data_IF_687979592856
#
_entry.id   IF_687979592856
#
_cell.length_a   1.000
_cell.length_b   1.000
_cell.length_c   1.000
_cell.angle_alpha   90.00
_cell.angle_beta   90.00
_cell.angle_gamma   90.00
#
_symmetry.space_group_name_H-M   'P 1'
#
loop_
_entity.id
_entity.type
_entity.pdbx_description
1 polymer ?
#
# COMPACT_ATOMS: atom_id res chain seq x y z
N UNK A 1 28.35 17.52 -54.50
CA UNK A 1 27.09 18.54 -54.16
C UNK A 1 27.89 19.37 -52.84
N UNK A 2 28.48 20.42 -52.72
CA UNK A 2 28.97 21.07 -51.42
C UNK A 2 27.97 22.10 -51.18
N UNK A 3 27.13 22.02 -49.77
CA UNK A 3 26.38 22.56 -49.29
C UNK A 3 26.95 23.73 -48.92
N UNK A 4 26.35 25.35 -49.94
CA UNK A 4 27.05 26.64 -49.05
C UNK A 4 26.71 26.52 -47.77
N UNK A 5 27.66 26.88 -46.70
CA UNK A 5 27.38 27.31 -45.55
C UNK A 5 26.28 28.79 -45.70
N UNK A 6 26.81 29.40 -46.41
CA UNK A 6 26.25 30.82 -46.17
C UNK A 6 24.51 30.85 -46.69
N UNK A 7 24.02 29.68 -47.46
CA UNK A 7 22.85 29.48 -47.83
C UNK A 7 22.07 28.64 -46.41
N UNK A 8 22.60 27.80 -45.39
CA UNK A 8 22.26 27.37 -44.57
C UNK A 8 21.78 28.57 -43.91
N UNK A 9 22.67 29.24 -43.51
CA UNK A 9 22.70 30.65 -42.52
C UNK A 9 21.91 31.98 -43.08
N UNK A 10 21.31 31.59 -44.38
CA UNK A 10 20.20 32.52 -45.14
C UNK A 10 19.03 32.02 -44.54
N UNK A 11 18.55 30.53 -44.49
CA UNK A 11 17.63 29.79 -44.20
C UNK A 11 17.38 30.04 -42.45
N UNK A 12 18.65 29.93 -41.86
CA UNK A 12 18.12 30.25 -40.44
C UNK A 12 17.56 31.02 -39.99
N UNK A 13 18.23 32.32 -40.71
CA UNK A 13 17.88 33.92 -40.52
C UNK A 13 16.30 34.06 -40.54
N UNK A 14 15.95 33.48 -42.01
CA UNK A 14 14.51 33.54 -42.22
C UNK A 14 14.01 32.90 -41.49
N UNK A 15 13.83 31.53 -40.79
CA UNK A 15 13.21 30.75 -40.09
C UNK A 15 12.94 31.76 -38.85
N UNK A 16 14.17 31.71 -38.54
CA UNK A 16 13.95 32.52 -36.78
C UNK A 16 13.47 34.25 -36.87
N UNK A 17 13.15 34.73 -38.33
CA UNK A 17 12.25 36.11 -38.66
C UNK A 17 11.05 35.43 -38.99
N UNK A 18 10.63 34.97 -39.19
CA UNK A 18 9.28 33.92 -39.01
C UNK A 18 8.59 33.92 -38.32
N UNK A 19 9.77 32.92 -36.90
CA UNK A 19 9.35 32.90 -35.62
C UNK A 19 9.03 34.08 -34.98
N UNK A 20 9.60 35.07 -35.08
CA UNK A 20 10.23 36.20 -34.64
C UNK A 20 8.09 37.22 -35.23
N UNK A 21 8.00 36.89 -35.97
CA UNK A 21 6.37 37.91 -36.62
C UNK A 21 4.96 36.75 -36.07
N UNK A 22 5.36 36.12 -35.90
CA UNK A 22 4.33 35.05 -35.73
C UNK A 22 3.88 34.90 -34.25
N UNK A 23 2.94 35.87 -33.82
CA UNK A 23 2.37 35.99 -32.41
C UNK A 23 1.85 34.73 -31.46
N UNK A 24 2.82 33.85 -31.34
CA UNK A 24 2.91 32.71 -30.51
C UNK A 24 2.87 33.15 -28.92
N UNK A 25 2.21 33.11 -27.99
CA UNK A 25 2.38 33.02 -26.95
C UNK A 25 2.53 31.99 -26.51
N UNK A 26 4.19 32.01 -25.66
CA UNK A 26 4.15 30.75 -25.12
C UNK A 26 3.48 29.99 -24.00
N UNK A 27 2.54 29.03 -24.25
CA UNK A 27 2.22 27.96 -23.44
C UNK A 27 3.10 27.02 -22.37
N UNK A 28 3.84 28.17 -21.82
CA UNK A 28 4.79 27.45 -20.68
C UNK A 28 5.02 28.59 -19.66
N UNK A 29 3.56 28.83 -19.02
CA UNK A 29 3.55 29.24 -17.79
C UNK A 29 1.90 29.55 -17.27
N UNK A 30 1.25 28.23 -16.74
CA UNK A 30 -0.09 28.07 -16.46
C UNK A 30 0.26 27.79 -14.97
N UNK A 31 1.36 27.86 -14.03
CA UNK A 31 1.12 27.97 -12.93
C UNK A 31 0.53 29.50 -12.18
N UNK A 32 -0.55 29.54 -12.31
CA UNK A 32 -1.49 30.61 -11.87
C UNK A 32 -1.59 30.52 -10.16
N UNK A 33 -0.67 31.72 -9.69
CA UNK A 33 -1.11 32.26 -8.22
C UNK A 33 -1.91 32.87 -8.44
N UNK A 34 -2.59 32.36 -7.50
CA UNK A 34 -4.36 32.79 -7.48
C UNK A 34 -4.64 32.73 -5.81
N UNK A 35 -3.45 34.21 -5.05
CA UNK A 35 -3.69 34.28 -4.07
C UNK A 35 -4.90 35.48 -4.03
N UNK A 36 -5.73 35.78 -4.96
CA UNK A 36 -6.77 36.90 -5.03
C UNK A 36 -8.33 36.46 -6.16
N UNK A 37 -8.13 35.02 -6.73
CA UNK A 37 -9.34 34.92 -7.46
C UNK A 37 -10.76 34.92 -6.57
N UNK A 38 -11.73 34.97 -6.90
CA UNK A 38 -12.87 34.56 -7.21
C UNK A 38 -13.60 33.67 -7.64
N UNK A 39 -13.11 32.89 -7.91
CA UNK A 39 -13.60 31.70 -8.62
C UNK A 39 -14.01 30.20 -7.67
N UNK A 40 -15.34 30.16 -8.31
CA UNK A 40 -15.67 29.24 -7.39
C UNK A 40 -14.58 28.02 -6.88
N UNK A 41 -14.43 28.05 -5.53
CA UNK A 41 -13.27 26.77 -5.37
C UNK A 41 -13.59 25.45 -5.53
N UNK A 42 -14.96 25.57 -5.27
CA UNK A 42 -15.77 23.77 -5.44
C UNK A 42 -15.95 23.52 -6.77
N UNK A 43 -15.30 23.73 -7.54
CA UNK A 43 -14.77 23.15 -8.79
C UNK A 43 -13.21 22.48 -9.24
N UNK A 44 -12.44 22.98 -8.10
CA UNK A 44 -11.27 22.59 -7.73
C UNK A 44 -10.54 20.80 -7.15
N UNK A 45 -10.03 20.82 -7.70
CA UNK A 45 -9.67 19.24 -6.71
C UNK A 45 -8.24 19.35 -6.67
N UNK A 46 -7.81 19.35 -5.12
CA UNK A 46 -6.36 19.80 -4.59
C UNK A 46 -6.08 18.10 -4.55
N UNK A 47 -4.20 18.12 -5.23
CA UNK A 47 -3.88 16.51 -5.05
C UNK A 47 -2.43 17.28 -4.57
N UNK A 48 -1.87 15.64 -3.65
CA UNK A 48 -0.83 16.31 -3.27
C UNK A 48 0.16 15.55 -4.13
N UNK A 49 1.17 15.86 -5.31
CA UNK A 49 1.57 15.26 -6.13
C UNK A 49 3.36 15.21 -6.03
N UNK A 50 3.89 14.45 -5.65
CA UNK A 50 5.15 14.00 -5.69
C UNK A 50 5.88 14.09 -7.26
N UNK A 51 6.90 15.14 -7.29
CA UNK A 51 7.28 15.82 -8.38
C UNK A 51 8.55 15.04 -8.61
N UNK A 52 9.45 15.19 -7.65
CA UNK A 52 10.44 14.11 -7.92
C UNK A 52 10.69 13.93 -5.69
N UNK A 53 12.03 12.98 -6.27
CA UNK A 53 12.29 12.86 -4.66
C UNK A 53 12.60 13.97 -3.31
N UNK A 54 11.52 13.64 -2.34
CA UNK A 54 11.12 14.20 -1.25
C UNK A 54 10.58 15.85 -1.30
N UNK A 55 10.00 15.85 -2.41
CA UNK A 55 9.22 16.68 -3.09
C UNK A 55 7.75 17.23 -3.43
N UNK A 56 6.88 17.38 -2.51
CA UNK A 56 5.81 17.08 -2.29
C UNK A 56 4.99 18.58 -2.83
N UNK A 57 4.31 18.82 -3.98
CA UNK A 57 3.40 19.66 -4.36
C UNK A 57 2.31 20.00 -3.95
N UNK A 58 1.17 21.15 -3.54
CA UNK A 58 -0.27 20.71 -3.86
C UNK A 58 -0.45 21.55 -4.97
N UNK A 59 -0.78 20.62 -5.41
CA UNK A 59 -1.83 21.54 -7.06
C UNK A 59 -3.10 21.27 -7.22
N UNK A 60 -3.65 21.95 -7.74
CA UNK A 60 -5.08 22.30 -7.99
C UNK A 60 -5.65 22.07 -9.72
N UNK A 61 -6.54 21.36 -9.93
CA UNK A 61 -7.18 20.77 -10.90
C UNK A 61 -8.23 20.95 -10.92
N UNK A 62 -8.98 21.88 -12.02
CA UNK A 62 -10.30 21.61 -12.60
C UNK A 62 -10.89 20.32 -12.47
N UNK A 63 -11.97 19.92 -11.64
CA UNK A 63 -12.83 18.54 -11.33
C UNK A 63 -13.37 18.02 -12.75
N UNK A 64 -13.03 17.34 -13.27
CA UNK A 64 -13.48 16.47 -14.57
C UNK A 64 -14.60 16.80 -14.91
N UNK A 65 -15.45 16.62 -16.03
CA UNK A 65 -16.56 16.26 -16.07
C UNK A 65 -16.57 14.43 -16.43
N UNK A 66 -17.12 13.67 -15.76
CA UNK A 66 -17.15 11.84 -15.69
C UNK A 66 -17.58 11.03 -16.89
N UNK A 67 -16.88 10.57 -18.07
CA UNK A 67 -17.91 9.55 -19.06
C UNK A 67 -18.59 8.66 -17.97
N UNK A 68 -19.46 8.14 -19.30
CA UNK A 68 -20.56 6.93 -18.78
C UNK A 68 -20.32 5.55 -17.77
N UNK A 69 -18.58 5.70 -17.69
CA UNK A 69 -17.94 4.21 -17.23
C UNK A 69 -17.21 4.87 -15.83
N UNK A 70 -17.14 5.98 -15.44
CA UNK A 70 -16.05 6.94 -14.72
C UNK A 70 -17.15 6.73 -13.33
N UNK A 71 -16.34 7.17 -12.41
CA UNK A 71 -17.10 7.08 -11.02
C UNK A 71 -16.07 8.99 -10.40
N UNK A 72 -16.73 9.54 -9.84
CA UNK A 72 -16.22 10.87 -9.21
C UNK A 72 -16.33 10.41 -7.67
N UNK A 73 -15.38 10.17 -6.81
CA UNK A 73 -15.23 10.35 -5.58
C UNK A 73 -14.82 11.28 -4.78
N UNK A 74 -15.28 12.15 -3.83
CA UNK A 74 -14.72 12.90 -2.70
C UNK A 74 -13.89 12.66 -1.63
N UNK A 75 -13.14 12.29 -1.37
CA UNK A 75 -12.03 11.93 -1.16
C UNK A 75 -12.25 11.78 0.85
N UNK A 76 -12.46 11.08 1.68
CA UNK A 76 -12.20 11.09 2.66
C UNK A 76 -11.10 10.96 3.78
N UNK A 77 -10.51 10.02 3.57
CA UNK A 77 -9.19 10.10 4.02
C UNK A 77 -7.92 9.25 3.65
N UNK A 78 -7.33 8.83 3.27
CA UNK A 78 -6.36 7.49 2.68
C UNK A 78 -4.98 7.45 3.68
N UNK A 79 -4.55 6.12 4.49
CA UNK A 79 -3.85 6.06 5.00
C UNK A 79 -2.64 6.11 4.41
N UNK A 80 -1.13 6.66 4.70
CA UNK A 80 0.28 6.60 4.18
C UNK A 80 0.94 5.39 4.57
N UNK A 81 1.45 4.46 3.59
CA UNK A 81 2.07 3.47 3.79
C UNK A 81 3.62 3.43 3.79
N UNK A 82 4.21 2.62 3.80
CA UNK A 82 5.35 2.67 3.50
C UNK A 82 6.65 2.73 2.32
N UNK A 83 5.26 2.09 0.94
CA UNK A 83 5.15 2.13 -0.33
C UNK A 83 5.39 3.57 -0.47
N UNK A 84 4.96 4.78 -0.01
CA UNK A 84 4.04 6.15 -0.56
C UNK A 84 5.96 6.69 -0.20
N UNK A 85 6.23 6.20 1.30
CA UNK A 85 7.43 6.98 1.78
C UNK A 85 8.53 6.56 1.39
N UNK A 86 8.51 5.41 0.65
CA UNK A 86 9.44 4.77 -0.27
C UNK A 86 10.12 5.56 -1.58
N UNK A 87 8.57 6.09 -2.02
CA UNK A 87 8.70 6.50 -3.43
C UNK A 87 9.14 8.35 -2.96
N UNK A 88 8.39 8.45 -2.29
CA UNK A 88 8.47 10.19 -1.42
C UNK A 88 10.29 9.88 -1.36
N UNK A 89 10.79 9.09 -0.39
CA UNK A 89 12.46 9.17 -0.54
C UNK A 89 13.60 9.36 -1.66
N UNK A 90 13.00 8.42 -2.35
CA UNK A 90 13.89 8.10 -3.87
C UNK A 90 13.59 7.72 -5.00
N UNK A 91 11.89 7.38 -4.93
CA UNK A 91 11.18 6.94 -6.35
C UNK A 91 11.92 6.19 -7.12
N UNK A 92 11.68 4.65 -6.44
CA UNK A 92 12.66 3.47 -6.71
C UNK A 92 11.67 2.85 -7.95
N UNK A 93 10.83 3.40 -8.17
CA UNK A 93 9.87 3.15 -9.40
C UNK A 93 9.57 3.56 -10.45
N UNK A 94 10.56 4.65 -9.91
CA UNK A 94 10.61 5.70 -10.91
C UNK A 94 9.32 6.49 -11.95
N UNK A 95 8.55 6.30 -10.79
CA UNK A 95 7.03 7.23 -11.49
C UNK A 95 6.71 8.64 -11.30
N UNK A 96 7.53 9.09 -10.88
CA UNK A 96 7.28 10.67 -10.36
C UNK A 96 7.24 11.06 -11.77
N UNK A 97 6.25 12.49 -12.39
CA UNK A 97 5.47 12.73 -11.23
C UNK A 97 4.39 12.13 -10.95
N UNK A 98 3.73 12.00 -9.78
CA UNK A 98 2.85 11.24 -9.54
C UNK A 98 1.98 11.71 -8.61
N UNK A 99 0.34 11.39 -8.22
CA UNK A 99 -0.18 11.63 -7.00
C UNK A 99 -0.39 10.35 -6.27
N UNK A 100 0.53 10.19 -5.18
CA UNK A 100 0.30 9.18 -4.00
C UNK A 100 -0.68 9.05 -3.24
N UNK A 101 -0.42 7.63 -2.26
CA UNK A 101 -1.67 7.57 -1.74
C UNK A 101 -2.52 6.28 -2.34
N UNK A 102 -2.37 4.85 -1.82
CA UNK A 102 -3.04 4.00 -2.62
C UNK A 102 -4.07 3.27 -1.08
N UNK A 103 -4.08 4.16 -0.31
CA UNK A 103 -4.95 3.10 0.82
C UNK A 103 -6.12 3.85 1.22
N UNK A 104 -6.86 4.60 0.58
CA UNK A 104 -7.93 5.72 0.24
C UNK A 104 -9.09 5.16 0.54
N UNK A 105 -10.15 6.22 0.78
CA UNK A 105 -11.59 5.71 0.76
C UNK A 105 -12.15 7.43 0.60
N UNK A 106 -13.55 7.18 0.09
CA UNK A 106 -14.24 8.48 -0.13
C UNK A 106 -15.68 8.15 -0.51
N UNK A 107 -16.70 9.23 -0.61
CA UNK A 107 -17.73 8.99 -1.66
C UNK A 107 -18.21 9.70 -2.75
N UNK A 108 -19.08 8.35 -3.31
CA UNK A 108 -19.32 8.83 -4.68
C UNK A 108 -20.28 9.71 -4.52
N UNK A 109 -19.82 10.78 -5.56
CA UNK A 109 -20.02 12.34 -5.91
C UNK A 109 -21.04 12.27 -7.17
N UNK A 110 -20.48 12.09 -7.79
CA UNK A 110 -20.91 11.43 -9.25
C UNK A 110 -20.54 10.06 -9.92
N UNK A 111 -21.38 9.45 -10.67
CA UNK A 111 -21.47 8.14 -11.09
C UNK A 111 -21.74 8.00 -12.60
N UNK A 112 -21.29 7.35 -13.46
CA UNK A 112 -21.67 7.09 -14.71
C UNK A 112 -22.52 6.32 -14.62
N UNK A 113 -23.40 6.54 -16.30
CA UNK A 113 -24.52 5.77 -16.62
C UNK A 113 -24.62 4.41 -16.25
N UNK A 114 -23.23 3.73 -16.67
CA UNK A 114 -23.00 2.29 -17.24
C UNK A 114 -22.66 1.68 -16.08
N UNK A 115 -22.05 2.10 -14.88
CA UNK A 115 -21.69 2.01 -13.52
C UNK A 115 -22.76 1.81 -12.91
N UNK A 116 -23.08 0.41 -12.62
CA UNK A 116 -24.31 0.04 -11.57
C UNK A 116 -23.89 -1.35 -10.32
N UNK A 117 -22.96 -1.44 -10.36
CA UNK A 117 -22.45 -2.73 -9.63
C UNK A 117 -20.51 -2.15 -8.81
N UNK A 118 -20.30 -2.44 -7.95
CA UNK A 118 -18.72 -2.86 -7.64
C UNK A 118 -18.58 -3.65 -8.07
N UNK A 119 -16.86 -4.34 -7.77
CA UNK A 119 -16.42 -5.36 -8.35
C UNK A 119 -16.96 -6.47 -7.83
N UNK A 120 -17.62 -6.84 -6.44
CA UNK A 120 -18.40 -7.98 -6.13
C UNK A 120 -19.92 -7.90 -6.21
N UNK A 121 -20.39 -7.33 -7.10
CA UNK A 121 -21.49 -6.98 -7.87
C UNK A 121 -22.56 -6.36 -6.92
N UNK A 122 -22.52 -5.74 -5.90
CA UNK A 122 -23.17 -4.90 -4.82
C UNK A 122 -23.28 -3.82 -5.64
N UNK A 123 -24.80 -3.34 -5.60
CA UNK A 123 -25.60 -2.40 -6.64
C UNK A 123 -24.71 -0.93 -5.35
N UNK A 124 -24.00 0.12 -6.57
CA UNK A 124 -24.01 1.04 -5.84
C UNK A 124 -23.92 2.40 -6.28
N UNK A 125 -24.31 3.58 -5.79
CA UNK A 125 -25.21 4.61 -5.79
C UNK A 125 -24.42 5.59 -5.16
N UNK A 126 -24.56 7.20 -6.05
CA UNK A 126 -23.89 8.48 -5.10
C UNK A 126 -24.78 8.30 -3.82
N UNK A 127 -23.53 9.04 -3.23
CA UNK A 127 -23.47 8.82 -1.49
C UNK A 127 -22.90 7.37 -0.81
N UNK A 128 -22.82 6.43 -1.13
CA UNK A 128 -21.70 5.51 -1.05
C UNK A 128 -20.62 5.71 -0.90
N UNK A 129 -19.56 5.30 0.01
CA UNK A 129 -18.43 5.13 0.50
C UNK A 129 -17.75 3.75 -0.09
N UNK A 130 -16.64 3.77 -0.93
CA UNK A 130 -15.76 2.82 -1.37
C UNK A 130 -14.06 3.14 -1.05
N UNK A 131 -14.04 2.06 -1.76
CA UNK A 131 -12.30 1.64 -1.49
C UNK A 131 -11.87 1.28 -2.62
N UNK A 132 -10.57 1.65 -3.45
CA UNK A 132 -10.06 0.66 -4.69
C UNK A 132 -9.07 -0.26 -4.12
N UNK A 133 -8.85 -1.29 -5.13
CA UNK A 133 -8.01 -1.99 -4.84
C UNK A 133 -7.01 -2.20 -6.21
N UNK A 134 -6.27 -3.64 -6.46
CA UNK A 134 -5.35 -3.51 -7.42
C UNK A 134 -6.06 -3.97 -8.73
N UNK A 135 -5.71 -3.33 -10.09
CA UNK A 135 -6.09 -3.15 -11.38
C UNK A 135 -5.18 -4.47 -12.27
N UNK A 136 -5.81 -5.72 -12.81
CA UNK A 136 -5.16 -6.59 -13.42
C UNK A 136 -5.62 -6.19 -14.93
N UNK A 137 -4.41 -5.79 -15.99
CA UNK A 137 -4.89 -5.82 -17.07
C UNK A 137 -5.67 -6.46 -18.20
N UNK A 138 -5.85 -7.54 -17.85
CA UNK A 138 -6.37 -8.74 -18.27
C UNK A 138 -5.95 -9.39 -19.69
N UNK A 139 -4.60 -8.77 -19.65
CA UNK A 139 -4.09 -9.18 -21.50
C UNK A 139 -2.77 -9.83 -20.92
N UNK A 140 -1.94 -9.70 -20.36
CA UNK A 140 -0.37 -9.86 -20.14
C UNK A 140 -0.56 -11.73 -20.12
N UNK A 141 0.33 -12.06 -20.22
CA UNK A 141 0.36 -13.41 -20.21
C UNK A 141 0.18 -13.92 -18.95
N UNK A 142 0.44 -13.49 -17.94
CA UNK A 142 0.09 -13.54 -16.34
C UNK A 142 -1.51 -13.85 -16.30
N UNK A 143 -2.34 -12.87 -16.59
CA UNK A 143 -3.42 -12.88 -16.78
C UNK A 143 -4.25 -13.72 -17.49
N UNK A 144 -3.47 -14.04 -18.54
CA UNK A 144 -3.96 -14.83 -19.83
C UNK A 144 -4.34 -16.89 -19.23
N UNK A 145 -3.18 -16.64 -19.01
CA UNK A 145 -2.90 -18.27 -18.00
C UNK A 145 -3.32 -18.41 -16.78
N UNK A 146 -3.41 -17.82 -15.96
CA UNK A 146 -3.29 -17.46 -14.27
C UNK A 146 -4.52 -16.74 -13.67
N UNK A 147 -5.18 -16.74 -14.39
CA UNK A 147 -6.65 -15.69 -14.10
C UNK A 147 -6.89 -15.57 -12.64
N UNK A 148 -6.52 -16.61 -11.98
CA UNK A 148 -6.56 -17.00 -10.28
C UNK A 148 -5.48 -15.96 -9.39
N UNK A 149 -4.71 -15.27 -10.03
CA UNK A 149 -3.33 -14.82 -9.47
C UNK A 149 -3.72 -13.66 -10.15
N UNK A 150 -4.74 -12.62 -10.10
CA UNK A 150 -4.54 -11.54 -10.88
C UNK A 150 -3.16 -10.26 -9.67
N UNK A 151 -3.08 -10.16 -9.21
CA UNK A 151 -2.01 -9.94 -8.11
C UNK A 151 -0.62 -10.12 -9.03
N UNK A 152 -0.44 -11.10 -9.34
CA UNK A 152 1.23 -11.24 -10.00
C UNK A 152 0.79 -10.72 -11.49
N UNK A 153 -0.45 -9.46 -11.75
CA UNK A 153 -0.08 -8.69 -13.27
C UNK A 153 1.15 -7.80 -13.75
N UNK A 154 1.40 -8.50 -15.06
CA UNK A 154 2.73 -7.66 -15.35
C UNK A 154 2.75 -6.39 -15.52
N UNK A 155 1.25 -5.85 -15.71
CA UNK A 155 1.05 -4.68 -15.92
C UNK A 155 0.16 -3.98 -15.00
N UNK A 156 0.23 -4.55 -13.78
CA UNK A 156 -0.98 -4.11 -12.46
C UNK A 156 -0.59 -2.53 -12.36
N UNK A 157 -1.94 -2.30 -12.18
CA UNK A 157 -2.23 -0.73 -11.98
C UNK A 157 -2.78 -0.50 -10.31
N UNK A 158 -2.43 0.58 -9.98
CA UNK A 158 -2.91 0.55 -8.00
C UNK A 158 -2.84 2.28 -8.69
N UNK A 159 -4.30 2.54 -7.94
CA UNK A 159 -4.40 4.02 -7.65
C UNK A 159 -3.35 4.52 -6.70
N UNK A 160 -2.74 5.66 -7.04
CA UNK A 160 -1.63 6.27 -6.10
C UNK A 160 -0.09 6.06 -6.14
N UNK A 161 -0.41 4.81 -7.78
CA UNK A 161 0.65 4.32 -7.74
C UNK A 161 1.01 4.32 -9.82
N UNK A 162 0.15 5.04 -10.19
CA UNK A 162 -0.27 5.22 -11.45
C UNK A 162 0.58 6.63 -11.76
N UNK A 163 1.37 6.83 -12.40
CA UNK A 163 1.98 7.81 -13.13
C UNK A 163 1.06 9.32 -13.85
N UNK A 164 1.09 10.43 -13.00
CA UNK A 164 0.39 11.63 -13.96
C UNK A 164 0.50 11.46 -14.90
N UNK A 165 -0.65 11.74 -15.96
CA UNK A 165 -1.05 12.27 -17.19
C UNK A 165 -1.71 13.68 -17.15
N UNK A 166 -1.79 14.37 -18.42
CA UNK A 166 -2.75 15.22 -18.88
C UNK A 166 -4.13 14.82 -18.83
N UNK A 167 -4.29 13.86 -19.57
CA UNK A 167 -5.66 13.52 -18.98
C UNK A 167 -6.48 12.65 -17.63
N UNK A 168 -5.32 12.88 -16.54
CA UNK A 168 -6.08 11.88 -15.38
C UNK A 168 -5.18 12.85 -14.21
N UNK A 169 -4.93 13.62 -13.90
CA UNK A 169 -4.42 13.60 -12.57
C UNK A 169 -4.65 13.11 -11.53
N UNK A 170 -6.23 13.13 -10.96
CA UNK A 170 -6.92 12.39 -10.01
C UNK A 170 -6.77 11.02 -9.90
N UNK A 171 -5.44 10.50 -9.74
CA UNK A 171 -5.54 9.09 -10.03
C UNK A 171 -4.33 8.53 -8.83
N UNK A 172 -4.61 9.21 -7.43
CA UNK A 172 -4.35 8.82 -6.16
C UNK A 172 -5.00 9.52 -5.07
N UNK A 173 -4.79 8.96 -3.94
CA UNK A 173 -5.77 9.19 -2.79
C UNK A 173 -5.35 10.41 -1.96
N UNK A 174 -3.91 10.59 -2.13
CA UNK A 174 -3.79 12.02 -1.12
C UNK A 174 -4.20 12.86 -2.36
N UNK A 175 -5.56 13.37 -2.36
CA UNK A 175 -6.25 14.31 -2.90
C UNK A 175 -7.72 14.72 -2.65
N UNK A 176 -8.41 15.49 -2.80
CA UNK A 176 -9.66 16.13 -2.51
C UNK A 176 -10.38 15.30 -3.00
N UNK A 177 -10.16 14.89 -4.46
CA UNK A 177 -11.23 13.90 -5.20
C UNK A 177 -9.93 12.96 -5.90
N UNK A 178 -10.67 11.77 -6.23
CA UNK A 178 -10.20 10.63 -7.09
C UNK A 178 -11.30 10.42 -8.11
N UNK A 179 -10.68 10.43 -9.53
CA UNK A 179 -11.47 9.69 -10.52
C UNK A 179 -11.67 8.13 -10.62
N UNK A 180 -12.21 7.79 -10.39
CA UNK A 180 -12.10 5.64 -10.93
C UNK A 180 -12.84 5.59 -12.04
N UNK A 181 -12.11 5.17 -13.27
CA UNK A 181 -12.46 4.67 -14.31
C UNK A 181 -12.66 3.63 -14.60
N UNK A 182 -13.02 3.33 -15.90
CA UNK A 182 -13.66 1.73 -16.77
C UNK A 182 -12.45 0.93 -16.12
N UNK A 183 -13.06 -0.39 -15.95
CA UNK A 183 -11.62 -1.64 -15.74
C UNK A 183 -11.68 -1.18 -14.42
N UNK A 184 -11.65 -0.18 -13.60
CA UNK A 184 -11.18 -0.93 -11.92
C UNK A 184 -11.41 -1.41 -11.20
N UNK A 185 -10.99 -2.07 -10.19
CA UNK A 185 -11.73 -2.37 -8.97
C UNK A 185 -12.13 -1.30 -7.94
N UNK A 186 -12.53 -1.77 -7.45
CA UNK A 186 -13.52 -1.18 -6.01
C UNK A 186 -14.62 -1.88 -5.34
N UNK A 187 -14.98 -1.30 -4.22
CA UNK A 187 -15.87 -2.25 -3.31
C UNK A 187 -16.37 -1.10 -2.56
N UNK A 188 -17.96 -1.51 -2.18
CA UNK A 188 -18.98 -0.41 -1.45
C UNK A 188 -18.56 -0.93 -0.02
N UNK A 189 -18.45 0.02 0.88
CA UNK A 189 -17.72 0.33 2.17
C UNK A 189 -18.51 1.27 3.34
N UNK A 190 -19.34 1.61 2.67
CA UNK A 190 -20.25 2.18 3.62
C UNK A 190 -20.89 1.78 4.73
N UNK A 191 -20.61 0.66 4.99
CA UNK A 191 -21.28 -0.04 6.39
C UNK A 191 -20.03 0.42 7.52
N UNK A 192 -18.93 0.49 6.94
CA UNK A 192 -17.49 1.19 7.72
C UNK A 192 -17.70 1.98 8.31
N UNK A 193 -17.06 2.78 9.06
CA UNK A 193 -16.63 3.95 9.87
C UNK A 193 -14.93 4.33 9.04
N UNK A 194 -14.67 5.57 9.04
CA UNK A 194 -13.58 5.93 8.17
C UNK A 194 -11.97 5.20 8.87
N UNK A 195 -11.97 5.17 9.79
CA UNK A 195 -11.01 4.43 10.44
C UNK A 195 -10.88 3.00 9.89
N UNK A 196 -11.72 2.23 10.18
CA UNK A 196 -12.37 0.65 9.26
C UNK A 196 -11.96 0.74 7.97
N UNK A 197 -12.54 1.62 7.41
CA UNK A 197 -12.49 1.66 5.77
C UNK A 197 -10.94 2.30 5.74
N UNK A 198 -9.78 2.80 6.16
CA UNK A 198 -8.59 3.38 6.27
C UNK A 198 -7.50 1.85 6.49
N UNK A 199 -8.35 0.88 6.95
CA UNK A 199 -7.21 -0.55 7.35
C UNK A 199 -7.97 -1.82 6.60
N UNK A 200 -8.50 -0.95 5.65
CA UNK A 200 -9.00 -2.60 4.64
C UNK A 200 -7.83 -2.77 3.57
N UNK A 201 -7.09 -1.67 2.86
CA UNK A 201 -6.28 -2.03 1.90
C UNK A 201 -4.71 -2.74 2.73
N UNK A 202 -4.53 -2.46 4.08
CA UNK A 202 -3.47 -3.14 4.70
C UNK A 202 -3.43 -4.67 5.28
N UNK A 203 -4.99 -4.38 6.10
CA UNK A 203 -5.32 -5.78 5.77
C UNK A 203 -5.64 -6.70 5.19
N UNK A 204 -6.00 -6.67 3.66
CA UNK A 204 -6.16 -7.12 2.81
C UNK A 204 -4.66 -7.77 2.51
N UNK A 205 -3.52 -7.39 2.62
CA UNK A 205 -2.18 -7.62 2.67
C UNK A 205 -1.56 -8.78 3.64
N UNK A 206 -2.47 -8.36 5.26
CA UNK A 206 -2.21 -9.07 6.24
C UNK A 206 -3.06 -10.55 5.65
N UNK A 207 -4.34 -10.75 5.88
CA UNK A 207 -4.92 -11.97 4.89
C UNK A 207 -4.64 -12.69 3.94
N UNK A 208 -4.05 -11.91 2.94
CA UNK A 208 -3.46 -12.59 2.04
C UNK A 208 -2.09 -13.44 2.41
N UNK A 209 -1.44 -12.21 3.18
CA UNK A 209 -0.34 -13.52 3.59
C UNK A 209 -0.70 -15.30 4.64
N UNK A 210 -1.85 -14.85 5.76
CA UNK A 210 -2.41 -15.62 6.23
C UNK A 210 -2.86 -16.77 5.43
N UNK A 211 -4.08 -16.17 4.33
CA UNK A 211 -4.75 -17.22 3.59
C UNK A 211 -3.13 -18.01 2.74
N UNK A 212 -2.23 -17.22 2.29
CA UNK A 212 -1.10 -18.11 1.60
C UNK A 212 -0.46 -19.07 2.54
N UNK A 213 -0.06 -18.86 4.23
CA UNK A 213 -0.25 -19.49 5.04
C UNK A 213 -0.71 -20.52 5.21
N UNK A 214 -2.13 -20.16 5.15
CA UNK A 214 -3.19 -21.45 5.42
C UNK A 214 -3.18 -22.59 4.43
N UNK A 215 -2.98 -22.49 3.30
CA UNK A 215 -2.74 -23.41 1.89
C UNK A 215 -1.84 -24.75 2.73
N UNK A 216 -0.48 -23.96 3.22
CA UNK A 216 0.47 -25.03 3.37
C UNK A 216 -0.31 -26.02 4.85
N UNK A 217 -1.81 -26.22 5.21
CA UNK A 217 -1.97 -26.83 6.08
C UNK A 217 -1.41 -26.68 7.33
N UNK A 218 -0.59 -26.03 7.70
CA UNK A 218 0.33 -25.60 9.19
C UNK A 218 -0.36 -24.88 9.93
N UNK A 219 -1.02 -24.23 9.49
CA UNK A 219 -1.78 -23.16 10.81
C UNK A 219 -2.92 -23.68 10.97
N UNK A 220 -3.07 -24.49 12.37
CA UNK A 220 -4.08 -25.38 13.20
C UNK A 220 -4.71 -24.19 14.33
N UNK A 221 -5.99 -24.32 15.23
CA UNK A 221 -5.94 -23.95 16.38
C UNK A 221 -4.77 -23.92 17.21
N UNK A 222 -4.02 -25.20 17.53
CA UNK A 222 -2.73 -25.60 18.52
C UNK A 222 -1.48 -24.71 17.61
N UNK A 223 -1.21 -24.09 16.42
CA UNK A 223 -0.10 -24.11 15.41
C UNK A 223 0.93 -22.41 16.56
N UNK A 224 1.53 -22.42 16.65
CA UNK A 224 2.07 -21.26 17.37
C UNK A 224 3.25 -20.60 16.10
N UNK A 225 2.03 -19.35 15.94
CA UNK A 225 2.45 -18.68 14.97
C UNK A 225 3.33 -17.50 15.50
N UNK A 226 4.61 -17.25 15.20
CA UNK A 226 5.77 -16.03 15.12
C UNK A 226 5.62 -14.98 14.13
N UNK A 227 5.36 -13.68 14.46
CA UNK A 227 5.45 -12.46 13.73
C UNK A 227 6.63 -11.94 13.90
N UNK A 228 7.14 -11.60 13.34
CA UNK A 228 8.89 -10.68 13.14
C UNK A 228 8.58 -9.56 12.67
N UNK A 229 8.23 -8.11 12.87
CA UNK A 229 8.17 -6.93 13.01
C UNK A 229 6.75 -6.88 13.10
N UNK A 230 6.14 -5.68 13.74
CA UNK A 230 5.27 -5.35 14.52
C UNK A 230 4.51 -4.07 14.11
N UNK A 231 5.09 -3.31 13.35
CA UNK A 231 4.75 -2.08 12.65
C UNK A 231 3.43 -2.77 12.24
N UNK A 232 3.00 -1.37 10.80
CA UNK A 232 1.42 -1.86 10.79
C UNK A 232 1.21 -2.62 10.16
N UNK A 233 1.94 -3.95 9.40
CA UNK A 233 1.74 -5.54 8.54
C UNK A 233 1.48 -6.37 9.65
N UNK A 234 2.68 -6.45 10.40
CA UNK A 234 2.21 -7.11 11.38
C UNK A 234 1.56 -6.96 12.65
N UNK A 235 0.94 -6.17 12.53
CA UNK A 235 -0.01 -5.61 13.89
C UNK A 235 -1.00 -6.23 13.21
N UNK A 236 -1.45 -6.27 12.02
CA UNK A 236 -2.80 -6.93 11.06
C UNK A 236 -2.47 -8.08 10.81
N UNK A 237 -1.33 -8.74 10.61
CA UNK A 237 -1.05 -10.21 10.98
C UNK A 237 -1.75 -10.81 12.23
N UNK A 238 -0.65 -10.22 13.29
CA UNK A 238 -1.52 -11.00 14.44
C UNK A 238 -2.88 -10.92 14.57
N UNK A 239 -3.69 -9.75 14.22
CA UNK A 239 -4.50 -9.40 14.97
C UNK A 239 -5.56 -10.61 13.57
N UNK A 240 -5.15 -10.94 12.24
CA UNK A 240 -5.98 -11.66 10.94
C UNK A 240 -5.63 -13.29 12.13
N UNK A 241 -4.40 -13.31 12.43
CA UNK A 241 -4.04 -14.93 13.07
C UNK A 241 -5.25 -15.50 14.14
N UNK A 242 -5.34 -14.34 14.88
CA UNK A 242 -5.85 -14.07 16.13
C UNK A 242 -8.25 -14.64 15.62
N UNK A 243 -8.34 -13.70 14.78
CA UNK A 243 -9.60 -13.55 14.41
C UNK A 243 -9.33 -15.11 13.35
N UNK A 244 -8.30 -15.49 13.19
CA UNK A 244 -8.67 -17.06 12.09
C UNK A 244 -8.35 -18.12 13.31
N UNK A 245 -8.41 -18.11 14.47
CA UNK A 245 -8.59 -18.83 15.83
C UNK A 245 -7.35 -19.50 16.24
N UNK A 246 -6.36 -18.66 15.53
CA UNK A 246 -4.96 -19.08 15.91
C UNK A 246 -4.81 -18.75 17.78
N UNK A 247 -4.67 -19.52 18.77
CA UNK A 247 -4.20 -19.06 19.68
C UNK A 247 -2.95 -18.79 20.43
N UNK A 248 -2.01 -19.42 19.96
CA UNK A 248 -0.59 -19.55 20.14
C UNK A 248 0.10 -18.39 19.30
N UNK A 249 0.43 -16.88 19.66
CA UNK A 249 0.88 -16.18 18.43
C UNK A 249 2.22 -15.40 19.42
N UNK A 250 3.06 -14.97 18.81
CA UNK A 250 4.76 -14.89 19.43
C UNK A 250 4.49 -13.50 18.54
N UNK A 251 4.95 -12.32 19.24
CA UNK A 251 5.37 -10.98 18.50
C UNK A 251 6.80 -10.79 18.38
N UNK A 252 7.42 -10.30 17.69
CA UNK A 252 8.74 -10.05 18.04
C UNK A 252 9.26 -8.43 17.42
N UNK A 253 9.56 -7.64 18.15
CA UNK A 253 10.00 -6.01 17.34
C UNK A 253 11.17 -5.76 18.25
N UNK A 254 11.46 -4.53 18.17
CA UNK A 254 12.45 -3.52 18.62
C UNK A 254 11.94 -2.29 19.69
N UNK A 255 10.47 -2.65 19.60
CA UNK A 255 9.74 -1.46 20.23
C UNK A 255 8.71 -1.82 21.24
N UNK A 256 9.15 -1.51 22.15
CA UNK A 256 8.01 -1.68 23.43
C UNK A 256 6.53 -1.90 23.17
N UNK A 257 6.38 -0.30 23.20
CA UNK A 257 4.85 0.06 22.53
C UNK A 257 4.37 -0.93 21.29
N UNK A 258 5.33 -0.86 20.34
CA UNK A 258 4.23 -2.05 19.41
C UNK A 258 4.38 -3.35 19.74
N UNK A 259 4.88 -3.70 20.92
CA UNK A 259 4.66 -4.82 21.47
C UNK A 259 3.03 -5.07 22.64
N UNK A 260 3.45 -4.00 22.88
CA UNK A 260 2.52 -3.80 23.86
C UNK A 260 0.91 -3.89 23.04
N UNK A 261 1.27 -2.83 21.51
CA UNK A 261 -0.32 -3.06 20.83
C UNK A 261 -0.01 -4.29 20.31
N UNK A 262 1.10 -5.28 20.13
CA UNK A 262 0.86 -6.34 19.31
C UNK A 262 -0.09 -7.02 20.67
N UNK A 263 0.14 -7.31 21.70
CA UNK A 263 -0.62 -8.16 22.58
C UNK A 263 -2.47 -7.42 22.60
N UNK A 264 -2.70 -6.51 22.55
CA UNK A 264 -3.79 -6.13 22.62
C UNK A 264 -4.19 -6.69 20.95
N UNK A 265 -3.52 -6.97 20.05
CA UNK A 265 -4.39 -7.28 18.38
C UNK A 265 -4.25 -9.03 18.69
N UNK A 266 -3.80 -9.73 19.59
CA UNK A 266 -3.29 -10.53 19.93
C UNK A 266 -2.67 -11.85 20.28
N UNK A 267 -1.57 -11.09 20.30
CA UNK A 267 -0.04 -11.83 20.85
C UNK A 267 -0.38 -12.54 22.09
N UNK A 268 0.12 -13.74 22.27
CA UNK A 268 0.07 -14.35 23.53
C UNK A 268 1.67 -14.20 24.08
N UNK A 269 2.37 -13.85 23.24
CA UNK A 269 4.01 -13.50 23.84
C UNK A 269 4.73 -12.48 23.38
N UNK A 270 5.66 -11.37 23.40
CA UNK A 270 6.24 -11.00 22.96
C UNK A 270 8.30 -10.81 23.34
N UNK A 271 8.74 -10.58 22.62
CA UNK A 271 9.93 -10.78 22.39
C UNK A 271 10.64 -9.60 21.71
N UNK A 272 11.17 -8.35 23.21
CA UNK A 272 11.76 -7.48 22.58
C UNK A 272 12.97 -7.60 22.00
N UNK A 273 13.52 -7.45 20.94
CA UNK A 273 14.96 -8.35 20.59
C UNK A 273 16.33 -7.36 20.82
N UNK A 274 15.73 -6.37 21.01
CA UNK A 274 17.13 -5.33 21.78
C UNK A 274 17.47 -5.85 22.74
N UNK A 275 16.66 -6.70 23.69
CA UNK A 275 17.55 -7.21 24.97
C UNK A 275 18.26 -8.33 24.67
N UNK A 276 18.70 -9.00 23.59
CA UNK A 276 19.21 -9.94 23.47
C UNK A 276 20.88 -9.55 22.68
N UNK A 277 21.68 -10.35 22.93
CA UNK A 277 22.89 -9.82 22.57
C UNK A 277 23.24 -10.40 21.43
N UNK A 278 22.76 -11.33 21.23
CA UNK A 278 23.12 -12.11 19.81
C UNK A 278 21.54 -12.82 18.91
N UNK A 279 21.77 -13.85 18.18
CA UNK A 279 20.74 -14.76 17.66
C UNK A 279 20.69 -15.76 17.99
N UNK A 280 21.46 -16.65 18.64
CA UNK A 280 21.34 -17.86 19.58
C UNK A 280 20.20 -17.14 21.26
N UNK A 281 20.34 -16.59 21.90
CA UNK A 281 20.05 -16.00 22.35
C UNK A 281 18.57 -15.83 22.18
N UNK A 282 18.19 -15.21 21.06
CA UNK A 282 16.59 -14.67 20.69
C UNK A 282 15.89 -16.05 20.04
N UNK A 283 17.16 -17.43 19.42
CA UNK A 283 16.47 -18.29 19.03
C UNK A 283 15.51 -18.94 20.57
N UNK A 284 17.11 -19.06 21.37
CA UNK A 284 16.48 -19.55 22.73
C UNK A 284 15.41 -19.41 23.46
N UNK A 285 15.18 -18.06 23.35
CA UNK A 285 13.73 -17.24 23.99
C UNK A 285 12.79 -17.91 22.99
N UNK A 286 12.75 -18.28 21.76
CA UNK A 286 11.54 -18.68 20.89
C UNK A 286 11.35 -20.41 20.92
N UNK A 287 12.43 -20.42 21.56
CA UNK A 287 12.55 -22.11 21.69
C UNK A 287 11.58 -22.10 23.27
N UNK A 288 12.08 -21.40 24.33
CA UNK A 288 11.15 -21.47 25.77
C UNK A 288 9.80 -21.40 25.55
N UNK A 289 9.38 -20.76 24.39
CA UNK A 289 7.94 -20.08 24.64
C UNK A 289 7.27 -20.93 23.93
N UNK A 290 8.01 -22.05 23.25
CA UNK A 290 7.55 -23.41 21.94
C UNK A 290 8.11 -24.68 22.20
N UNK A 291 7.87 -24.95 23.69
CA UNK A 291 8.52 -26.19 24.14
C UNK A 291 9.85 -27.04 23.34
N UNK A 292 10.96 -26.41 22.95
CA UNK A 292 11.95 -26.85 22.66
C UNK A 292 12.46 -26.32 21.38
N UNK A 293 11.04 -26.15 19.95
CA UNK A 293 11.25 -26.72 19.05
C UNK A 293 11.19 -25.63 17.63
N UNK A 294 10.50 -24.71 18.49
CA UNK A 294 10.59 -23.32 17.48
C UNK A 294 9.17 -23.39 17.02
N UNK A 295 8.74 -22.40 16.34
CA UNK A 295 7.44 -22.01 15.63
C UNK A 295 6.87 -22.86 14.57
N UNK A 296 6.04 -22.93 14.55
CA UNK A 296 5.10 -24.12 13.74
C UNK A 296 5.41 -22.66 12.35
N UNK A 297 4.85 -21.58 12.09
CA UNK A 297 4.95 -20.98 10.92
C UNK A 297 5.28 -19.61 11.49
N UNK A 298 5.78 -18.67 10.91
CA UNK A 298 6.67 -17.55 10.62
C UNK A 298 6.54 -16.60 9.77
N UNK A 299 5.80 -15.05 10.17
CA UNK A 299 5.63 -14.38 9.03
C UNK A 299 6.78 -13.20 9.26
N UNK A 300 7.52 -12.91 8.24
CA UNK A 300 8.84 -11.80 7.95
C UNK A 300 7.71 -10.62 7.62
N UNK A 301 8.27 -9.97 8.71
CA UNK A 301 7.36 -8.23 8.19
C UNK A 301 7.72 -7.43 8.40
N UNK A 302 9.32 -7.45 8.34
CA UNK A 302 10.03 -6.26 8.56
C UNK A 302 10.79 -5.66 7.71
N UNK A 303 10.94 -6.00 6.40
CA UNK A 303 11.48 -5.33 4.99
C UNK A 303 12.93 -5.47 5.30
N UNK A 304 13.88 -6.22 6.56
CA UNK A 304 15.00 -5.95 7.34
C UNK A 304 15.84 -7.36 6.79
N UNK A 305 17.00 -7.00 6.06
CA UNK A 305 17.70 -8.28 5.71
C UNK A 305 18.68 -9.09 6.56
N UNK A 306 18.60 -8.50 8.35
CA UNK A 306 19.00 -9.44 9.21
C UNK A 306 17.85 -10.33 9.31
N UNK A 307 17.00 -9.52 9.38
CA UNK A 307 15.79 -10.07 10.21
C UNK A 307 15.19 -11.29 9.46
N UNK A 308 15.28 -11.01 7.73
CA UNK A 308 15.05 -12.45 7.03
C UNK A 308 16.04 -13.40 7.21
N UNK A 309 17.35 -13.42 6.80
CA UNK A 309 17.96 -14.44 7.53
C UNK A 309 17.68 -15.28 8.58
N UNK A 310 17.31 -14.49 10.25
CA UNK A 310 17.30 -14.57 11.16
C UNK A 310 15.71 -15.61 11.22
N UNK A 311 14.86 -14.97 10.30
CA UNK A 311 13.76 -15.66 10.64
C UNK A 311 13.48 -17.10 10.26
N UNK A 312 14.55 -17.82 9.35
CA UNK A 312 14.53 -19.17 9.38
C UNK A 312 14.70 -19.84 10.51
N UNK A 313 15.39 -19.27 11.84
CA UNK A 313 16.14 -19.76 13.13
C UNK A 313 14.73 -19.99 13.93
N UNK A 314 13.94 -19.39 13.57
CA UNK A 314 13.03 -19.04 14.78
C UNK A 314 11.75 -20.48 14.12
N UNK A 315 11.96 -20.78 12.86
CA UNK A 315 10.88 -22.02 12.32
C UNK A 315 11.59 -23.50 12.87
N UNK A 316 10.54 -24.25 13.06
CA UNK A 316 10.72 -25.80 13.50
C UNK A 316 11.01 -26.36 12.25
N UNK A 317 11.59 -27.86 12.30
CA UNK A 317 11.63 -28.43 11.19
C UNK A 317 10.20 -28.83 10.82
N UNK A 318 9.89 -29.08 9.77
CA UNK A 318 8.96 -29.35 8.76
C UNK A 318 7.68 -27.98 8.61
N UNK A 319 8.56 -27.02 9.58
CA UNK A 319 7.53 -25.80 9.29
C UNK A 319 7.70 -24.97 8.41
N UNK A 320 6.92 -23.72 8.37
CA UNK A 320 6.21 -22.97 7.64
C UNK A 320 7.30 -20.98 7.90
N UNK A 321 7.57 -20.61 6.71
CA UNK A 321 8.09 -19.06 6.36
C UNK A 321 6.93 -18.64 5.45
N UNK A 322 6.72 -17.69 5.78
CA UNK A 322 6.13 -16.48 4.80
C UNK A 322 6.50 -15.33 4.59
N UNK A 323 7.61 -15.00 4.04
CA UNK A 323 8.04 -13.18 3.10
C UNK A 323 6.53 -12.66 2.81
N UNK A 324 6.91 -11.62 3.63
CA UNK A 324 5.73 -10.25 4.07
C UNK A 324 6.45 -8.79 3.38
N UNK A 325 7.65 -8.71 4.22
CA UNK A 325 8.12 -7.47 4.56
C UNK A 325 8.70 -6.75 3.65
N UNK A 326 9.54 -7.81 1.99
CA UNK A 326 10.47 -6.86 1.03
C UNK A 326 9.30 -6.73 0.44
N UNK A 327 8.80 -5.37 0.12
CA UNK A 327 8.30 -4.88 -1.30
C UNK A 327 8.68 -4.45 -2.36
N UNK A 328 9.92 -3.71 -1.28
CA UNK A 328 11.43 -2.73 -1.96
C UNK A 328 12.18 -3.82 -2.26
N UNK A 329 13.40 -4.02 -3.06
CA UNK A 329 14.60 -4.15 -2.48
C UNK A 329 15.37 -3.15 -1.33
N UNK A 330 15.46 -3.92 -0.59
CA UNK A 330 16.06 -3.38 0.88
C UNK A 330 17.54 -3.74 0.88
N UNK A 331 18.23 -4.54 -0.09
CA UNK A 331 19.27 -4.91 -0.02
C UNK A 331 19.29 -6.86 0.60
N UNK A 332 20.34 -7.10 0.68
CA UNK A 332 20.83 -8.98 0.67
C UNK A 332 20.88 -9.25 1.90
N UNK A 333 21.24 -10.70 1.94
CA UNK A 333 21.43 -11.58 3.44
C UNK A 333 21.85 -13.16 2.78
N UNK A 334 22.22 -13.29 3.75
CA UNK A 334 22.75 -15.00 3.86
C UNK A 334 21.72 -16.05 4.58
N UNK A 335 21.89 -16.86 3.68
CA UNK A 335 21.56 -18.46 4.05
C UNK A 335 22.08 -18.94 4.16
N UNK A 336 21.94 -20.51 4.96
CA UNK A 336 22.75 -21.80 4.50
C UNK A 336 21.58 -22.41 4.04
N UNK A 337 21.25 -22.88 2.78
CA UNK A 337 20.46 -24.13 2.11
C UNK A 337 20.20 -25.67 2.93
N UNK A 338 21.58 -25.63 3.44
CA UNK A 338 21.23 -27.12 4.09
C UNK A 338 20.71 -26.53 5.35
N UNK A 339 21.28 -25.96 6.16
CA UNK A 339 20.54 -25.62 7.06
C UNK A 339 18.79 -25.21 7.56
N UNK A 340 19.20 -24.23 6.99
CA UNK A 340 17.88 -23.44 6.69
C UNK A 340 16.81 -23.55 6.10
N UNK A 341 17.08 -24.66 5.09
CA UNK A 341 15.75 -25.14 4.17
C UNK A 341 15.54 -26.75 4.06
N UNK A 342 16.55 -27.15 3.49
CA UNK A 342 17.28 -28.27 3.17
C UNK A 342 16.14 -29.85 4.43
N UNK A 343 17.69 -29.49 5.43
CA UNK A 343 17.62 -30.16 6.46
C UNK A 343 16.33 -29.63 7.57
N UNK A 344 15.79 -29.03 7.20
CA UNK A 344 14.62 -28.91 8.05
C UNK A 344 13.26 -29.05 7.29
N UNK A 345 13.13 -29.03 6.49
CA UNK A 345 12.04 -29.17 5.49
C UNK A 345 10.98 -28.32 4.86
N UNK A 346 11.29 -26.71 5.09
CA UNK A 346 10.72 -25.73 5.23
C UNK A 346 9.89 -25.41 3.94
N UNK A 347 8.62 -25.35 4.60
CA UNK A 347 7.55 -24.87 3.76
C UNK A 347 7.50 -23.29 3.35
N UNK A 348 8.42 -22.63 2.20
CA UNK A 348 8.64 -21.50 1.92
C UNK A 348 7.67 -20.59 1.02
N UNK A 349 7.01 -19.67 1.41
CA UNK A 349 5.91 -19.23 1.16
C UNK A 349 6.60 -17.53 0.62
N UNK A 350 6.17 -16.97 -0.77
CA UNK A 350 6.06 -15.04 -1.00
C UNK A 350 4.37 -14.98 -0.47
N UNK A 351 4.26 -13.43 -0.23
CA UNK A 351 3.44 -12.85 0.10
C UNK A 351 3.17 -11.81 -0.83
N UNK A 352 2.88 -11.20 -2.00
CA UNK A 352 2.51 -10.39 -2.52
C UNK A 352 1.46 -9.72 -3.05
N UNK A 353 1.20 -8.25 -2.61
CA UNK A 353 0.19 -7.40 -2.68
C UNK A 353 -1.31 -8.55 -1.94
N UNK A 354 -2.11 -8.61 -2.92
CA UNK A 354 -3.59 -9.58 -2.70
C UNK A 354 -4.26 -9.49 -3.70
N UNK A 355 -5.50 -10.81 -3.56
CA UNK A 355 -6.13 -10.60 -5.05
C UNK A 355 -7.43 -9.91 -4.47
N UNK A 356 -8.04 -9.48 -5.57
CA UNK A 356 -9.15 -8.40 -4.95
C UNK A 356 -9.93 -8.91 -4.39
N UNK A 357 -10.58 -10.48 -4.91
CA UNK A 357 -11.38 -11.07 -4.16
C UNK A 357 -11.11 -10.87 -2.67
N UNK A 358 -9.88 -10.70 -2.06
CA UNK A 358 -9.45 -10.92 -0.57
C UNK A 358 -10.19 -9.81 0.11
N UNK A 359 -10.57 -8.44 -0.85
CA UNK A 359 -11.14 -7.55 -0.05
C UNK A 359 -12.40 -7.47 0.81
N UNK A 360 -13.28 -8.99 0.50
CA UNK A 360 -14.32 -9.54 0.78
C UNK A 360 -13.82 -10.22 2.35
N UNK A 361 -13.10 -10.91 2.27
CA UNK A 361 -12.41 -11.35 3.41
C UNK A 361 -11.92 -10.42 4.38
N UNK A 362 -10.81 -9.09 4.08
CA UNK A 362 -10.81 -8.59 4.86
C UNK A 362 -11.84 -7.39 5.38
N UNK A 363 -13.08 -7.17 4.58
CA UNK A 363 -14.44 -6.52 5.51
C UNK A 363 -14.86 -7.40 6.20
N UNK A 364 -14.77 -8.75 6.21
CA UNK A 364 -15.87 -9.89 6.85
C UNK A 364 -14.58 -9.76 8.75
N UNK A 365 -12.89 -10.38 8.14
CA UNK A 365 -12.02 -9.95 8.88
C UNK A 365 -11.88 -8.88 10.17
N UNK A 366 -12.43 -7.19 9.72
CA UNK A 366 -12.23 -5.88 10.11
C UNK A 366 -14.08 -6.09 11.21
N UNK A 367 -14.93 -6.35 10.61
CA UNK A 367 -16.39 -6.87 11.62
C UNK A 367 -15.93 -7.86 12.41
N UNK A 368 -15.22 -8.84 12.17
CA UNK A 368 -14.98 -10.20 13.42
C UNK A 368 -13.78 -9.50 14.03
N UNK A 369 -13.10 -8.74 13.92
CA UNK A 369 -12.46 -8.76 15.10
C UNK A 369 -12.88 -7.49 16.00
N UNK A 370 -13.59 -6.29 15.23
CA UNK A 370 -14.49 -5.58 16.47
C UNK A 370 -15.16 -6.58 17.36
N UNK A 371 -16.16 -7.65 16.90
CA UNK A 371 -17.15 -8.07 17.57
C UNK A 371 -16.32 -9.47 18.45
N UNK A 372 -15.23 -9.39 18.54
CA UNK A 372 -14.27 -10.05 19.73
C UNK A 372 -13.48 -9.25 20.29
N UNK A 373 -13.75 -8.08 20.11
CA UNK A 373 -12.92 -6.68 21.30
C UNK A 373 -11.50 -6.81 20.68
N UNK A 374 -11.05 -6.77 19.02
CA UNK A 374 -9.83 -6.43 18.72
C UNK A 374 -9.97 -5.16 18.52
N UNK A 375 -9.22 -4.03 19.22
CA UNK A 375 -9.58 -2.61 18.66
C UNK A 375 -8.41 -2.01 17.65
N UNK A 376 -8.76 -2.34 16.63
CA UNK A 376 -7.93 -1.84 15.23
C UNK A 376 -7.84 -1.22 14.70
N UNK A 377 -8.95 -0.22 14.86
CA UNK A 377 -8.59 1.51 14.73
C UNK A 377 -7.89 2.15 15.67
N UNK A 378 -7.33 1.37 16.45
CA UNK A 378 -6.15 2.10 17.15
C UNK A 378 -4.82 2.07 16.44
N UNK A 379 -4.71 1.46 15.64
CA UNK A 379 -3.76 1.28 14.58
C UNK A 379 -3.44 2.48 14.44
N UNK A 380 -4.32 3.48 13.64
CA UNK A 380 -4.27 4.42 13.24
C UNK A 380 -3.88 5.89 14.83
N UNK A 381 -2.53 5.69 14.63
CA UNK A 381 -2.35 6.80 15.82
C UNK A 381 -1.75 8.51 15.15
N UNK A 382 -1.80 8.50 13.86
CA UNK A 382 -1.38 9.97 13.61
C UNK A 382 -2.40 10.55 12.55
N UNK A 383 -2.98 11.96 12.46
CA UNK A 383 -4.00 11.88 11.33
C UNK A 383 -3.30 13.34 11.39
N UNK A 384 -3.31 14.10 9.82
CA UNK A 384 -2.91 15.04 9.20
C UNK A 384 -3.73 15.52 7.78
N UNK A 385 -4.01 17.07 7.44
CA UNK A 385 -4.73 17.50 6.77
C UNK A 385 -3.64 17.13 5.50
N UNK A 386 -4.69 17.30 4.35
CA UNK A 386 -3.86 16.80 2.82
C UNK A 386 -2.43 18.15 2.83
N UNK A 387 -2.54 19.25 3.12
CA UNK A 387 -1.75 20.37 3.03
C UNK A 387 -0.36 19.95 4.44
N UNK A 388 -0.70 19.22 5.26
CA UNK A 388 0.39 18.86 6.47
C UNK A 388 1.31 17.14 5.80
N UNK A 389 0.64 16.87 4.48
CA UNK A 389 1.36 16.11 3.63
C UNK A 389 3.06 15.34 4.09
N UNK A 390 3.85 16.93 4.01
CA UNK A 390 5.46 16.67 4.34
C UNK A 390 5.83 15.67 6.07
N UNK A 391 4.52 16.45 6.62
CA UNK A 391 5.25 16.00 8.06
C UNK A 391 4.56 14.56 8.22
N UNK A 392 3.46 14.03 7.71
CA UNK A 392 2.78 13.04 7.34
C UNK A 392 3.86 11.68 7.26
N UNK A 393 4.43 12.04 6.16
CA UNK A 393 5.90 11.17 5.55
C UNK A 393 6.77 11.07 6.55
N UNK A 394 6.99 12.24 7.29
CA UNK A 394 8.25 12.37 8.40
C UNK A 394 7.91 11.40 9.65
N UNK A 395 6.76 11.47 10.05
CA UNK A 395 6.13 10.75 11.08
C UNK A 395 6.19 9.73 10.77
N UNK A 396 5.77 9.06 9.58
CA UNK A 396 5.34 7.50 9.31
C UNK A 396 7.33 6.86 9.12
N UNK A 397 8.51 7.61 8.44
CA UNK A 397 9.93 6.95 8.55
C UNK A 397 10.15 7.35 9.34
N UNK A 398 10.19 8.26 10.54
CA UNK A 398 10.41 8.31 12.22
C UNK A 398 9.72 7.05 13.41
N UNK A 399 8.86 6.21 12.48
CA UNK A 399 8.43 5.15 13.72
C UNK A 399 7.58 5.64 14.34
N UNK A 400 7.53 7.03 14.46
CA UNK A 400 6.83 7.32 15.46
C UNK A 400 5.26 7.25 15.42
N UNK A 401 4.79 6.63 14.88
CA UNK A 401 3.21 5.88 14.65
C UNK A 401 3.38 4.66 14.41
N UNK A 402 2.13 4.07 14.01
CA UNK A 402 2.01 2.96 13.81
C UNK A 402 1.62 3.02 12.76
N UNK A 403 0.02 3.15 12.43
CA UNK A 403 -0.22 4.19 10.81
C UNK A 403 -0.50 5.12 10.87
N UNK A 404 -0.28 5.96 9.77
CA UNK A 404 0.06 7.38 9.80
C UNK A 404 -1.60 7.42 9.03
N UNK A 405 -2.81 8.22 8.62
CA UNK A 405 -3.77 8.65 7.52
C UNK A 405 -3.68 10.43 7.41
N UNK A 406 -3.58 10.81 5.88
CA UNK A 406 -4.47 12.03 6.01
C UNK A 406 -6.05 11.93 5.84
N UNK A 407 -6.39 12.78 5.96
CA UNK A 407 -8.05 13.11 6.65
C UNK A 407 -8.54 14.21 6.05
N UNK A 408 -9.48 14.35 5.24
CA UNK A 408 -9.91 15.81 4.91
C UNK A 408 -11.43 16.44 5.63
#
# INVERSE_FOLDING_TARGET
>A
MEIDEKEISSLVEKVLRELRIGNIKSISDAVMDFSNSTADRSKFAKVAMLVAPKKIEIREYLIPEIGDDDILVKVEGCGVCGTDVHEWRGDPFGIAPVVLGHEGTGEIIAIGKNVKYDTAGKKVAVGDKIVTSVIACGQCPMCLKYPENPNLCENQRIYGLIPDSEDNHLNGWFATHIKIGKGSTFFNVSELNLEQRLLIEPSTVAVHAVERAKKTGLLKFNSIALVQGVGPIGQLVVACLKVSGIRNIIAIDGNDGRLEMAKRMGATATINFTKYNNLDAKVNRVKELTGGIGADFVFQCTGVPAAASEAFKYVRRGGGLCEVGFFVNNGETTINPHFDICNKEINLIGSWTYNPQEYLISIEFIKRAKEIGIPLEQLITHRFSLEDIDKAMETNISLSGIKVAIVN
#
